data_IF_968300135236
#
_entry.id   IF_968300135236
#
_cell.length_a   1.000
_cell.length_b   1.000
_cell.length_c   1.000
_cell.angle_alpha   90.00
_cell.angle_beta   90.00
_cell.angle_gamma   90.00
#
_symmetry.space_group_name_H-M   'P 1'
#
loop_
_entity.id
_entity.type
_entity.pdbx_description
1 polymer ?
#
# COMPACT_ATOMS: atom_id res chain seq x y z
N UNK A 1 -7.11 19.26 36.43
CA UNK A 1 -6.66 17.76 35.92
C UNK A 1 -4.98 18.48 35.60
N UNK A 2 -4.19 17.67 35.33
CA UNK A 2 -2.65 17.75 35.20
C UNK A 2 -2.40 18.28 34.01
N UNK A 3 -1.72 19.27 33.05
CA UNK A 3 -1.32 19.45 31.82
C UNK A 3 -1.40 18.34 30.96
N UNK A 4 -0.53 17.34 31.36
CA UNK A 4 -0.29 16.17 30.42
C UNK A 4 -1.56 15.32 30.01
N UNK A 5 -2.17 15.15 31.17
CA UNK A 5 -3.43 14.11 31.01
C UNK A 5 -4.81 14.99 29.87
N UNK A 6 -4.39 15.65 30.02
CA UNK A 6 -5.43 16.68 28.82
C UNK A 6 -4.53 16.28 27.62
N UNK A 7 -3.37 16.89 27.18
CA UNK A 7 -2.92 16.67 26.03
C UNK A 7 -2.82 15.14 25.64
N UNK A 8 -2.56 14.22 26.40
CA UNK A 8 -2.88 12.43 26.16
C UNK A 8 -4.63 12.68 25.23
N UNK A 9 -5.16 12.78 26.18
CA UNK A 9 -6.51 12.80 26.12
C UNK A 9 -7.33 13.46 24.41
N UNK A 10 -6.42 14.48 24.36
CA UNK A 10 -6.68 15.58 23.10
C UNK A 10 -5.84 14.72 21.53
N UNK A 11 -5.08 14.27 22.52
CA UNK A 11 -3.86 13.56 21.25
C UNK A 11 -4.66 12.34 20.62
N UNK A 12 -5.31 11.01 21.54
CA UNK A 12 -6.27 10.32 21.51
C UNK A 12 -7.09 10.82 20.75
N UNK A 13 -8.28 11.62 21.02
CA UNK A 13 -9.37 11.77 20.31
C UNK A 13 -9.67 12.42 18.79
N UNK A 14 -8.01 13.35 18.80
CA UNK A 14 -7.94 13.84 17.29
C UNK A 14 -7.23 12.62 16.72
N UNK A 15 -6.84 11.57 17.09
CA UNK A 15 -6.14 10.34 16.21
C UNK A 15 -7.33 9.65 15.91
N UNK A 16 -8.10 9.25 16.70
CA UNK A 16 -9.30 8.50 16.35
C UNK A 16 -10.50 9.18 15.35
N UNK A 17 -10.64 10.53 15.77
CA UNK A 17 -11.52 11.38 14.32
C UNK A 17 -10.38 11.40 13.22
N UNK A 18 -9.21 11.33 13.17
CA UNK A 18 -8.59 11.46 11.68
C UNK A 18 -8.63 10.27 10.66
N UNK A 19 -8.14 9.07 11.91
CA UNK A 19 -8.82 7.67 11.57
C UNK A 19 -9.83 7.47 11.03
N UNK A 20 -11.07 7.66 11.49
CA UNK A 20 -12.21 7.84 10.90
C UNK A 20 -12.84 8.91 9.79
N UNK A 21 -11.98 9.30 9.63
CA UNK A 21 -12.22 10.41 8.57
C UNK A 21 -11.86 9.76 7.59
N UNK A 22 -10.48 9.75 7.27
CA UNK A 22 -9.44 8.84 6.84
C UNK A 22 -9.91 7.24 6.37
N UNK A 23 -10.50 6.52 6.90
CA UNK A 23 -11.69 5.32 6.87
C UNK A 23 -12.68 6.06 5.79
N UNK A 24 -13.49 6.71 6.37
CA UNK A 24 -14.80 6.98 5.28
C UNK A 24 -14.24 7.49 3.70
N UNK A 25 -13.04 8.48 3.42
CA UNK A 25 -12.48 8.98 2.65
C UNK A 25 -11.61 7.47 1.67
N UNK A 26 -11.17 6.51 2.50
CA UNK A 26 -10.82 5.44 1.75
C UNK A 26 -11.79 4.26 1.30
N UNK A 27 -13.24 4.47 2.23
CA UNK A 27 -14.58 3.84 1.47
C UNK A 27 -14.60 4.77 0.19
N UNK A 28 -14.96 5.78 0.53
CA UNK A 28 -15.06 6.49 -0.72
C UNK A 28 -13.79 6.21 -2.31
N UNK A 29 -12.89 6.14 -1.62
CA UNK A 29 -12.11 5.65 -2.48
C UNK A 29 -11.75 4.05 -3.46
N UNK A 30 -12.38 3.44 -2.62
CA UNK A 30 -12.45 1.83 -2.95
C UNK A 30 -13.71 1.96 -4.24
N UNK A 31 -14.82 2.54 -3.73
CA UNK A 31 -15.95 2.27 -4.63
C UNK A 31 -15.38 3.21 -5.54
N UNK A 32 -15.09 4.10 -5.90
CA UNK A 32 -14.40 4.80 -7.02
C UNK A 32 -13.71 4.19 -7.92
N UNK A 33 -12.55 3.36 -7.54
CA UNK A 33 -11.37 2.50 -7.67
C UNK A 33 -11.83 1.86 -9.19
N UNK A 34 -11.02 2.78 -10.57
CA UNK A 34 -11.46 1.89 -11.66
C UNK A 34 -10.51 0.88 -12.08
N UNK A 35 -9.22 1.02 -11.45
CA UNK A 35 -8.16 0.25 -11.71
C UNK A 35 -7.82 -1.20 -10.55
N UNK A 36 -7.37 -2.27 -10.75
CA UNK A 36 -6.94 -3.36 -10.20
C UNK A 36 -5.94 -2.42 -9.16
N UNK A 37 -5.39 -1.95 -9.60
CA UNK A 37 -3.57 -1.36 -8.56
C UNK A 37 -4.38 -0.29 -7.63
N UNK A 38 -5.22 0.48 -8.39
CA UNK A 38 -6.08 1.72 -6.60
C UNK A 38 -6.85 0.44 -5.89
N UNK A 39 -7.05 -0.28 -6.29
CA UNK A 39 -7.91 -1.40 -5.41
C UNK A 39 -6.95 -2.30 -4.40
N UNK A 40 -5.59 -2.86 -4.95
CA UNK A 40 -4.43 -2.55 -4.11
C UNK A 40 -3.76 -1.77 -3.27
N UNK A 41 -3.64 -0.82 -3.56
CA UNK A 41 -3.15 0.55 -2.55
C UNK A 41 -4.28 0.83 -1.75
N UNK A 42 -5.40 0.95 -2.05
CA UNK A 42 -6.83 1.00 -0.66
C UNK A 42 -6.57 0.19 0.34
N UNK A 43 -6.39 -1.45 0.00
CA UNK A 43 -6.11 -2.04 1.03
C UNK A 43 -5.45 -2.58 1.50
N UNK A 44 -3.97 -2.23 1.41
CA UNK A 44 -2.71 -1.54 1.77
C UNK A 44 -2.93 -0.26 3.36
N UNK A 45 -3.81 0.74 2.58
CA UNK A 45 -3.85 1.84 3.60
C UNK A 45 -5.03 1.50 4.58
N UNK A 46 -5.99 0.53 3.54
CA UNK A 46 -6.72 -0.57 4.99
C UNK A 46 -6.01 -0.50 5.77
N UNK A 47 -5.39 -1.73 5.86
CA UNK A 47 -4.43 -2.62 6.97
C UNK A 47 -3.59 -1.47 7.93
N UNK A 48 -3.16 -0.39 6.84
CA UNK A 48 -2.81 1.25 7.97
C UNK A 48 -3.31 1.94 8.60
N UNK A 49 -4.94 1.82 8.44
CA UNK A 49 -5.79 2.32 9.52
C UNK A 49 -6.43 1.44 10.40
N UNK A 50 -6.15 0.28 10.15
CA UNK A 50 -6.51 -0.98 11.48
C UNK A 50 -5.28 -0.73 12.55
N UNK A 51 -3.89 -0.84 11.83
CA UNK A 51 -2.45 -0.93 12.36
C UNK A 51 -2.69 0.65 13.42
N UNK A 52 -3.03 1.70 12.62
CA UNK A 52 -3.36 2.88 13.43
C UNK A 52 -4.47 2.94 14.87
N UNK A 53 -5.52 2.46 14.52
CA UNK A 53 -7.02 2.20 15.27
C UNK A 53 -6.32 1.22 16.37
N UNK A 54 -5.67 0.30 16.07
CA UNK A 54 -5.06 -0.67 17.46
C UNK A 54 -3.86 0.19 18.46
N UNK A 55 -3.27 0.72 17.52
CA UNK A 55 -2.17 1.90 18.62
C UNK A 55 -2.52 2.72 19.06
N UNK A 56 -4.02 3.64 18.97
CA UNK A 56 -4.74 4.53 19.77
C UNK A 56 -5.56 4.34 20.93
N UNK A 57 -5.44 2.61 20.29
CA UNK A 57 -6.40 1.66 21.59
C UNK A 57 -5.27 1.50 22.72
N UNK A 58 -4.04 0.69 22.22
CA UNK A 58 -2.79 0.15 22.96
C UNK A 58 -2.71 1.54 23.72
N UNK A 59 -2.50 2.47 23.18
CA UNK A 59 -2.34 3.69 24.15
C UNK A 59 -3.10 4.54 24.69
N UNK A 60 -4.56 4.16 24.90
CA UNK A 60 -5.10 4.28 25.57
C UNK A 60 -5.56 3.86 26.88
N UNK A 61 -5.56 2.14 26.61
CA UNK A 61 -5.56 1.26 27.42
C UNK A 61 -4.05 1.03 28.21
N UNK A 62 -2.81 1.42 27.86
CA UNK A 62 -1.26 1.60 28.24
C UNK A 62 -1.07 -0.11 28.18
N UNK A 63 -1.74 -0.82 26.90
CA UNK A 63 -1.25 -2.47 26.89
C UNK A 63 -0.85 -2.45 25.39
N UNK A 64 0.34 -3.37 25.76
CA UNK A 64 1.05 -3.67 24.50
C UNK A 64 0.43 -4.78 23.87
N UNK A 65 -0.85 -5.04 24.44
CA UNK A 65 -1.46 -6.55 23.55
C UNK A 65 -1.61 -6.67 22.30
N UNK A 66 -2.05 -5.86 21.81
CA UNK A 66 -2.02 -5.79 20.06
C UNK A 66 -0.64 -5.22 18.92
N UNK A 67 0.93 -5.19 19.72
CA UNK A 67 1.88 -4.83 19.18
C UNK A 67 2.24 -6.36 18.21
N UNK A 68 1.96 -7.37 18.84
CA UNK A 68 2.44 -8.58 17.74
C UNK A 68 1.49 -8.49 16.37
N UNK A 69 -0.14 -7.97 16.57
CA UNK A 69 -0.42 -8.35 15.35
C UNK A 69 -0.35 -7.22 14.77
N UNK A 70 -0.04 -5.94 14.87
CA UNK A 70 0.22 -4.59 14.46
C UNK A 70 1.27 -4.91 13.34
N UNK A 71 2.41 -5.67 14.06
CA UNK A 71 3.50 -6.04 13.15
C UNK A 71 3.25 -7.26 12.02
N UNK A 72 2.27 -7.83 12.79
CA UNK A 72 1.58 -9.25 11.60
C UNK A 72 1.08 -8.19 10.29
N UNK A 73 0.51 -7.37 10.43
CA UNK A 73 -0.35 -6.34 9.74
C UNK A 73 0.65 -5.61 8.65
N UNK A 74 1.75 -4.65 9.86
CA UNK A 74 2.66 -4.17 8.84
C UNK A 74 3.11 -4.90 7.83
N UNK A 75 3.79 -5.97 8.31
CA UNK A 75 4.39 -7.17 6.86
C UNK A 75 3.59 -7.53 6.01
N UNK A 76 2.11 -8.27 6.12
CA UNK A 76 1.43 -8.41 5.48
C UNK A 76 0.86 -6.66 4.48
N UNK A 77 0.85 -5.66 4.75
CA UNK A 77 0.47 -4.77 3.98
C UNK A 77 1.88 -4.41 2.79
N UNK A 78 2.89 -4.79 3.78
CA UNK A 78 4.59 -4.23 2.85
C UNK A 78 4.67 -5.24 2.24
N UNK A 79 4.15 -6.55 1.99
CA UNK A 79 4.72 -7.30 1.60
C UNK A 79 3.65 -7.46 0.40
N UNK A 80 2.23 -7.38 0.61
CA UNK A 80 1.14 -7.45 -0.63
C UNK A 80 1.44 -6.40 -1.70
N UNK A 81 1.84 -5.12 -1.63
CA UNK A 81 2.83 -4.04 -1.81
C UNK A 81 3.26 -4.70 -2.95
N UNK A 82 4.87 -4.62 -2.25
CA UNK A 82 5.30 -5.28 -3.14
C UNK A 82 5.57 -6.44 -4.00
N UNK A 83 4.51 -7.37 -3.35
CA UNK A 83 4.05 -8.18 -5.10
C UNK A 83 3.36 -7.54 -5.85
N UNK A 84 2.04 -6.75 -5.52
CA UNK A 84 1.91 -6.07 -6.60
C UNK A 84 2.12 -5.45 -7.96
N UNK A 85 3.36 -4.63 -7.04
CA UNK A 85 4.36 -3.68 -7.47
C UNK A 85 5.42 -5.01 -8.41
N UNK A 86 5.27 -5.85 -8.31
CA UNK A 86 6.69 -7.34 -8.78
C UNK A 86 5.29 -7.32 -10.03
N UNK A 87 4.39 -7.82 -9.51
CA UNK A 87 3.55 -8.61 -10.75
C UNK A 87 3.15 -7.36 -11.90
N UNK A 88 2.94 -6.43 -11.68
CA UNK A 88 2.81 -5.38 -12.77
C UNK A 88 3.97 -5.00 -13.83
N UNK A 89 5.42 -5.62 -13.42
CA UNK A 89 6.43 -4.81 -13.56
C UNK A 89 7.31 -5.65 -14.44
N UNK A 90 6.77 -7.34 -14.18
CA UNK A 90 6.98 -8.76 -14.98
C UNK A 90 6.07 -8.36 -16.51
N UNK A 91 4.53 -7.97 -15.79
CA UNK A 91 3.97 -8.07 -17.27
C UNK A 91 3.89 -6.85 -17.89
N UNK A 92 4.76 -6.27 -17.86
CA UNK A 92 4.32 -4.89 -18.57
C UNK A 92 5.83 -5.01 -19.35
N UNK A 93 6.98 -6.04 -19.55
CA UNK A 93 8.41 -5.74 -20.02
C UNK A 93 8.17 -6.44 -21.55
N UNK A 94 8.09 -5.51 -22.54
CA UNK A 94 8.01 -5.61 -23.63
C UNK A 94 8.69 -6.45 -24.43
N UNK A 95 7.78 -7.58 -25.28
CA UNK A 95 8.86 -8.41 -25.93
C UNK A 95 9.55 -8.15 -26.48
N UNK A 96 11.06 -8.95 -26.08
CA UNK A 96 12.34 -8.59 -26.26
C UNK A 96 12.32 -8.43 -28.24
N UNK A 97 12.77 -7.49 -28.80
CA UNK A 97 12.77 -7.54 -30.57
C UNK A 97 13.63 -8.77 -30.67
N UNK A 98 12.78 -9.68 -31.70
CA UNK A 98 13.82 -10.53 -32.20
C UNK A 98 15.06 -9.60 -32.67
N UNK A 99 16.45 -10.13 -33.08
CA UNK A 99 17.85 -9.69 -33.76
C UNK A 99 17.23 -9.58 -35.32
N UNK A 100 17.15 -8.17 -35.33
CA UNK A 100 16.93 -7.84 -36.84
C UNK A 100 18.08 -8.48 -37.41
N UNK A 101 18.56 -9.56 -37.55
CA UNK A 101 19.13 -9.66 -39.09
C UNK A 101 18.56 -9.56 -39.95
N UNK A 102 18.47 -8.83 -40.46
CA UNK A 102 18.52 -7.97 -42.09
C UNK A 102 19.77 -8.78 -42.40
N UNK A 103 20.00 -9.65 -43.43
CA UNK A 103 19.75 -9.84 -44.76
C UNK A 103 20.87 -8.28 -45.51
N UNK A 104 22.05 -8.34 -44.99
CA UNK A 104 22.29 -7.50 -45.82
C UNK A 104 23.51 -8.01 -46.69
N UNK A 105 22.44 -8.73 -48.25
CA UNK A 105 23.62 -8.66 -49.63
C UNK A 105 24.51 -9.14 -49.75
N UNK A 106 24.28 -10.86 -49.86
CA UNK A 106 25.15 -11.78 -50.72
C UNK A 106 24.59 -11.88 -52.07
N UNK A 107 24.51 -10.38 -52.65
CA UNK A 107 24.33 -10.72 -54.40
C UNK A 107 24.43 -9.55 -55.69
N UNK A 108 25.89 -9.67 -55.31
CA UNK A 108 26.74 -9.19 -56.41
C UNK A 108 27.21 -10.23 -57.40
N UNK A 109 26.48 -11.01 -58.25
CA UNK A 109 26.86 -12.18 -59.03
C UNK A 109 26.04 -11.82 -60.07
N UNK A 110 27.21 -11.18 -61.14
CA UNK A 110 27.14 -11.23 -62.61
C UNK A 110 27.08 -9.85 -63.32
N UNK A 111 27.32 -9.49 -64.98
CA UNK A 111 27.98 -10.97 -65.40
C UNK A 111 29.73 -10.71 -65.97
#
# INVERSE_FOLDING_TARGET
>A
MSAPQTVDRVLLVAAVVLILVAGALLLARIWRGPSMLDRAIALDVCAALIIAGLGAKSAFARDPFYFPIMLVLAFLGFTGSVGIARFIAVRDRPPGHPHRERAGHGGEEGP
#
